data_IF_858636325271
#
_entry.id   IF_858636325271
#
_cell.length_a   1.000
_cell.length_b   1.000
_cell.length_c   1.000
_cell.angle_alpha   90.00
_cell.angle_beta   90.00
_cell.angle_gamma   90.00
#
_symmetry.space_group_name_H-M   'P 1'
#
loop_
_entity.id
_entity.type
_entity.pdbx_description
1 polymer ?
#
# COMPACT_ATOMS: atom_id res chain seq x y z
N UNK A 1 13.52 -4.40 29.05
CA UNK A 1 12.13 -4.98 28.35
C UNK A 1 10.93 -4.66 28.81
N UNK A 2 10.37 -4.02 29.03
CA UNK A 2 9.27 -3.23 29.17
C UNK A 2 8.69 -2.44 28.04
N UNK A 3 9.34 -1.40 27.79
CA UNK A 3 8.61 -0.68 26.21
C UNK A 3 8.74 -1.90 25.32
N UNK A 4 9.12 -2.39 25.25
CA UNK A 4 8.71 -3.76 24.29
C UNK A 4 7.32 -4.35 24.89
N UNK A 5 7.46 -4.55 25.83
CA UNK A 5 6.04 -5.44 26.12
C UNK A 5 4.55 -4.33 26.07
N UNK A 6 4.98 -3.15 26.38
CA UNK A 6 3.57 -2.17 25.96
C UNK A 6 3.66 -1.96 24.54
N UNK A 7 4.32 -2.28 23.72
CA UNK A 7 4.27 -1.88 21.99
C UNK A 7 3.25 -2.95 21.54
N UNK A 8 3.31 -4.03 22.45
CA UNK A 8 2.10 -5.45 21.72
C UNK A 8 0.85 -5.67 23.16
N UNK A 9 1.10 -4.84 24.09
CA UNK A 9 0.06 -5.17 25.13
C UNK A 9 -1.39 -4.34 24.38
N UNK A 10 -2.56 -4.61 24.62
CA UNK A 10 -3.61 -3.78 24.69
C UNK A 10 -3.52 -1.93 25.02
N UNK A 11 -4.22 -1.26 24.81
CA UNK A 11 -4.48 0.44 25.06
C UNK A 11 -4.39 -0.16 26.84
N UNK A 12 -4.92 -0.86 27.41
CA UNK A 12 -5.54 0.03 28.82
C UNK A 12 -4.06 -0.99 29.57
N UNK A 13 -4.31 -2.08 29.02
CA UNK A 13 -2.45 -2.72 30.08
C UNK A 13 -1.29 -2.03 29.74
N UNK A 14 -1.69 -1.22 28.47
CA UNK A 14 -0.11 -0.41 28.27
C UNK A 14 -0.34 0.56 28.68
N UNK A 15 -1.11 1.35 29.26
CA UNK A 15 -1.27 2.67 30.21
C UNK A 15 -1.11 2.13 31.66
N UNK A 16 -1.72 1.24 32.47
CA UNK A 16 -1.29 0.71 33.60
C UNK A 16 -0.08 0.65 34.13
N UNK A 17 0.86 -0.11 33.19
CA UNK A 17 2.22 -0.23 32.99
C UNK A 17 2.74 0.97 33.08
N UNK A 18 2.49 1.85 32.15
CA UNK A 18 3.29 3.18 32.25
C UNK A 18 2.76 4.09 33.46
N UNK A 19 1.95 4.07 33.60
CA UNK A 19 1.77 4.88 35.69
C UNK A 19 2.19 4.23 36.23
N UNK A 20 2.47 2.81 36.85
CA UNK A 20 2.94 2.01 37.62
C UNK A 20 4.39 1.97 37.70
N UNK A 21 5.06 2.53 36.46
CA UNK A 21 6.27 2.49 36.11
C UNK A 21 6.88 3.91 36.37
N UNK A 22 6.12 4.89 35.78
CA UNK A 22 6.22 6.40 36.34
C UNK A 22 6.39 6.73 38.47
N UNK A 23 4.75 6.34 38.42
CA UNK A 23 5.00 6.11 40.15
C UNK A 23 6.28 5.48 40.62
N UNK A 24 6.69 4.35 40.42
CA UNK A 24 8.04 3.80 40.68
C UNK A 24 9.30 4.34 40.51
N UNK A 25 9.60 5.17 39.42
CA UNK A 25 10.69 6.19 39.04
C UNK A 25 10.69 7.55 40.10
N UNK A 26 9.19 7.84 40.56
CA UNK A 26 9.34 8.89 41.48
C UNK A 26 10.11 10.23 40.71
N UNK A 27 10.74 10.84 41.89
CA UNK A 27 11.30 11.35 41.13
C UNK A 27 13.36 11.88 40.67
N UNK A 28 13.51 10.29 40.55
CA UNK A 28 14.57 10.02 40.16
C UNK A 28 15.14 10.42 38.28
N UNK A 29 16.02 11.09 38.28
CA UNK A 29 16.06 11.53 36.41
C UNK A 29 15.64 10.63 35.21
N UNK A 30 15.73 9.20 36.20
CA UNK A 30 15.18 8.56 35.17
C UNK A 30 13.62 8.68 34.86
N UNK A 31 12.68 8.94 35.33
CA UNK A 31 11.33 9.31 35.06
C UNK A 31 11.41 10.50 33.89
N UNK A 32 12.34 11.34 33.72
CA UNK A 32 12.39 12.12 32.48
C UNK A 32 12.84 11.18 31.06
N UNK A 33 13.51 10.68 31.42
CA UNK A 33 14.11 9.88 29.98
C UNK A 33 12.85 8.85 29.94
N UNK A 34 12.04 8.51 31.06
CA UNK A 34 10.65 7.71 30.85
C UNK A 34 9.72 8.09 30.07
N UNK A 35 9.39 9.86 30.65
CA UNK A 35 8.20 10.35 29.89
C UNK A 35 8.81 10.30 28.43
N UNK A 36 9.76 11.08 28.18
CA UNK A 36 10.58 11.21 26.91
C UNK A 36 10.30 9.85 25.45
N UNK A 37 10.66 8.59 26.40
CA UNK A 37 10.30 7.36 25.87
C UNK A 37 9.11 7.23 25.23
N UNK A 38 8.18 7.08 26.82
CA UNK A 38 6.41 6.96 26.16
C UNK A 38 6.20 8.34 25.59
N UNK A 39 6.54 9.33 25.25
CA UNK A 39 5.91 10.19 24.76
C UNK A 39 6.24 10.27 22.67
N UNK A 40 7.16 9.06 22.54
CA UNK A 40 7.54 8.75 21.35
C UNK A 40 6.40 7.96 20.87
N UNK A 41 5.45 8.45 20.25
CA UNK A 41 4.09 7.76 20.17
C UNK A 41 4.40 6.49 19.52
N UNK A 42 3.92 5.39 19.71
CA UNK A 42 4.06 3.77 19.51
C UNK A 42 2.67 3.62 18.20
N UNK A 43 1.75 4.51 18.49
CA UNK A 43 0.67 4.81 17.42
C UNK A 43 1.19 5.44 16.49
N UNK A 44 2.49 5.71 15.99
CA UNK A 44 3.30 5.92 14.77
C UNK A 44 2.82 4.74 13.67
N UNK A 45 3.01 3.86 14.27
CA UNK A 45 2.81 2.07 13.81
C UNK A 45 1.46 2.03 13.58
N UNK A 46 0.49 2.15 14.16
CA UNK A 46 -0.96 1.86 14.52
C UNK A 46 -1.99 2.85 13.88
N UNK A 47 -1.51 4.31 13.29
CA UNK A 47 -1.82 5.56 13.80
C UNK A 47 -2.78 5.16 12.12
N UNK A 48 -4.68 5.83 12.03
CA UNK A 48 -4.65 5.48 11.03
C UNK A 48 -4.44 5.93 9.70
N UNK A 49 -3.43 7.65 10.08
CA UNK A 49 -2.56 7.79 8.91
C UNK A 49 -1.66 6.68 8.17
N UNK A 50 -0.86 6.41 9.60
CA UNK A 50 0.62 5.65 8.96
C UNK A 50 -0.19 4.45 8.59
N UNK A 51 -1.51 3.93 8.55
CA UNK A 51 -2.08 2.89 8.04
C UNK A 51 -2.41 3.03 6.78
N UNK A 52 -3.30 4.08 6.66
CA UNK A 52 -3.37 4.73 5.49
C UNK A 52 -2.51 4.97 4.24
N UNK A 53 -1.31 5.54 4.82
CA UNK A 53 -0.11 5.91 3.94
C UNK A 53 0.77 4.16 3.37
N UNK A 54 0.53 3.34 4.76
CA UNK A 54 0.64 2.02 3.76
C UNK A 54 0.06 1.03 3.01
N UNK A 55 -1.22 1.56 3.05
CA UNK A 55 -2.52 0.74 2.56
C UNK A 55 -2.28 1.75 0.55
N UNK A 56 -1.95 2.78 0.73
CA UNK A 56 -1.84 3.73 -0.45
C UNK A 56 -0.45 3.07 -1.08
N UNK A 57 0.75 3.25 -0.37
CA UNK A 57 2.03 2.18 -0.88
C UNK A 57 2.05 0.76 -1.30
N UNK A 58 0.78 0.26 -1.23
CA UNK A 58 0.76 -1.37 -1.47
C UNK A 58 0.09 -0.85 -3.04
N UNK A 59 -0.91 -0.58 -2.87
CA UNK A 59 -2.13 -0.48 -3.71
C UNK A 59 -1.02 0.35 -4.88
N UNK A 60 0.12 1.28 -4.69
CA UNK A 60 0.82 1.57 -5.88
C UNK A 60 1.57 0.74 -6.08
N UNK A 61 1.75 -0.26 -5.43
CA UNK A 61 2.92 -1.19 -5.33
C UNK A 61 2.39 -2.38 -5.73
N UNK A 62 1.01 -2.33 -6.21
CA UNK A 62 0.34 -3.71 -6.76
C UNK A 62 0.38 -3.21 -8.33
N UNK A 63 -0.23 -1.54 -8.49
CA UNK A 63 -0.42 -1.42 -10.08
C UNK A 63 0.52 -1.28 -10.45
N UNK A 64 1.88 -0.74 -9.86
CA UNK A 64 3.49 -0.96 -10.67
C UNK A 64 3.78 -2.19 -11.01
N UNK A 65 3.55 -2.68 -10.67
CA UNK A 65 3.81 -4.55 -10.05
C UNK A 65 3.29 -4.88 -11.96
N UNK A 66 1.79 -4.92 -11.87
CA UNK A 66 1.10 -5.41 -13.03
C UNK A 66 1.44 -4.93 -14.03
N UNK A 67 1.47 -3.60 -14.37
CA UNK A 67 1.88 -2.75 -15.22
C UNK A 67 3.25 -2.99 -15.63
N UNK A 68 4.58 -3.30 -14.44
CA UNK A 68 5.43 -4.48 -15.45
C UNK A 68 4.86 -5.71 -15.84
N UNK A 69 4.20 -6.40 -15.52
CA UNK A 69 3.64 -7.57 -15.67
C UNK A 69 3.33 -7.80 -17.14
N UNK A 70 2.32 -6.82 -17.40
CA UNK A 70 2.06 -6.65 -18.86
C UNK A 70 2.81 -6.01 -19.84
N UNK A 71 3.83 -5.21 -19.61
CA UNK A 71 4.74 -4.52 -20.69
C UNK A 71 5.87 -6.09 -20.59
N UNK A 72 6.35 -6.96 -19.51
CA UNK A 72 7.19 -8.00 -19.80
C UNK A 72 6.57 -9.08 -20.31
N UNK A 73 5.29 -9.39 -20.59
CA UNK A 73 4.41 -10.45 -21.40
C UNK A 73 4.25 -9.83 -23.11
N UNK A 74 3.84 -8.78 -23.05
CA UNK A 74 4.26 -8.02 -24.51
C UNK A 74 5.48 -7.97 -25.22
N UNK A 75 6.69 -7.88 -23.84
CA UNK A 75 7.75 -8.29 -24.38
C UNK A 75 8.12 -9.63 -24.99
N UNK A 76 7.64 -10.46 -23.88
CA UNK A 76 8.27 -11.71 -24.79
C UNK A 76 6.85 -12.49 -25.62
N UNK A 77 6.13 -11.74 -25.93
CA UNK A 77 5.29 -12.01 -27.27
C UNK A 77 5.90 -11.33 -28.51
N UNK A 78 6.82 -10.71 -28.64
CA UNK A 78 7.15 -9.27 -29.93
C UNK A 78 6.01 -8.58 -29.83
N UNK A 79 5.67 -8.12 -28.98
CA UNK A 79 3.96 -7.11 -29.57
C UNK A 79 5.12 -5.59 -28.81
N UNK A 80 5.17 -5.04 -30.74
CA UNK A 80 5.81 -3.61 -29.83
C UNK A 80 5.10 -2.67 -29.17
N UNK A 81 5.59 -2.16 -28.27
CA UNK A 81 5.30 -1.12 -27.45
C UNK A 81 5.58 0.17 -27.82
N UNK A 82 5.09 1.01 -28.21
CA UNK A 82 5.37 2.34 -28.30
C UNK A 82 5.74 3.23 -27.25
N UNK A 83 6.73 4.18 -27.18
CA UNK A 83 6.70 4.70 -25.53
C UNK A 83 5.38 5.32 -25.23
N UNK A 84 4.48 5.99 -25.87
CA UNK A 84 3.21 6.37 -25.28
C UNK A 84 2.79 5.61 -24.77
N UNK A 85 2.45 4.13 -25.38
CA UNK A 85 1.42 3.11 -24.63
C UNK A 85 2.37 2.48 -22.75
N UNK A 86 3.47 2.60 -23.65
CA UNK A 86 4.42 2.05 -22.27
C UNK A 86 4.07 2.85 -21.11
N UNK A 87 4.14 4.79 -21.43
CA UNK A 87 3.52 5.43 -20.21
C UNK A 87 2.48 5.21 -19.89
N UNK A 88 1.25 5.09 -21.03
CA UNK A 88 0.08 4.59 -20.23
C UNK A 88 -0.12 3.38 -19.29
N UNK A 89 0.10 1.97 -19.69
CA UNK A 89 0.31 1.56 -18.87
C UNK A 89 1.24 1.37 -17.08
N UNK A 90 2.63 1.99 -17.78
CA UNK A 90 3.29 2.37 -15.90
C UNK A 90 2.46 3.35 -15.32
N UNK A 91 1.97 4.54 -15.88
CA UNK A 91 1.12 5.23 -15.22
C UNK A 91 -0.25 4.89 -14.51
N UNK A 92 -0.77 3.88 -15.08
CA UNK A 92 -2.28 3.84 -14.84
C UNK A 92 -2.11 2.94 -13.21
N UNK A 93 -3.50 3.70 -12.43
CA UNK A 93 -3.24 3.18 -10.80
C UNK A 93 -4.51 2.68 -10.24
N UNK A 94 -5.26 2.02 -11.68
CA UNK A 94 -6.37 1.63 -11.55
C UNK A 94 -6.64 -0.18 -12.15
N UNK A 95 -6.48 -0.97 -10.52
CA UNK A 95 -6.38 -1.70 -10.97
C UNK A 95 -7.39 -2.97 -11.53
N UNK A 96 -8.64 -2.41 -11.86
CA UNK A 96 -9.48 -2.71 -12.76
C UNK A 96 -9.31 -2.91 -14.15
N UNK A 97 -8.47 -1.73 -14.48
CA UNK A 97 -8.10 -1.65 -15.81
C UNK A 97 -7.08 -2.71 -15.91
N UNK A 98 -5.84 -2.00 -14.99
CA UNK A 98 -4.63 -3.36 -15.07
C UNK A 98 -5.04 -4.71 -15.45
N UNK A 99 -5.89 -5.08 -14.77
CA UNK A 99 -6.36 -6.78 -14.59
C UNK A 99 -6.87 -6.97 -16.18
N UNK A 100 -7.91 -6.27 -16.27
CA UNK A 100 -8.33 -6.59 -17.94
C UNK A 100 -7.34 -6.35 -18.94
N UNK A 101 -6.06 -5.43 -19.09
CA UNK A 101 -4.71 -5.22 -20.09
C UNK A 101 -4.13 -6.69 -19.13
N UNK A 102 -3.95 -7.13 -18.38
CA UNK A 102 -3.05 -8.11 -18.46
C UNK A 102 -3.94 -10.00 -18.86
N UNK A 103 -5.13 -9.50 -18.68
CA UNK A 103 -6.24 -10.20 -19.19
C UNK A 103 -5.64 -11.08 -21.11
N UNK A 104 -5.98 -9.31 -21.37
CA UNK A 104 -5.88 -8.89 -22.74
C UNK A 104 -4.60 -9.14 -23.30
N UNK A 105 -3.38 -8.91 -23.07
CA UNK A 105 -1.90 -9.44 -22.64
C UNK A 105 -1.52 -10.61 -23.38
N UNK A 106 -2.36 -11.66 -22.69
CA UNK A 106 -2.50 -13.36 -23.29
C UNK A 106 -2.91 -13.67 -24.32
N UNK A 107 -3.87 -12.42 -25.09
CA UNK A 107 -4.33 -13.03 -26.64
C UNK A 107 -3.71 -11.96 -27.62
N UNK A 108 -3.56 -10.94 -27.15
CA UNK A 108 -3.22 -9.60 -27.75
C UNK A 108 -2.08 -9.94 -29.03
N UNK A 109 -2.21 -9.37 -30.23
CA UNK A 109 -1.64 -8.96 -30.85
C UNK A 109 -0.68 -7.85 -31.49
N UNK A 110 -1.48 -6.88 -31.26
CA UNK A 110 -1.32 -5.62 -31.06
C UNK A 110 -1.39 -4.82 -29.28
N UNK A 111 -0.53 -3.71 -29.74
CA UNK A 111 -0.72 -2.93 -28.32
C UNK A 111 -2.31 -2.51 -28.01
N UNK A 112 -2.70 -2.27 -28.81
CA UNK A 112 -4.74 -1.37 -29.48
C UNK A 112 -5.32 -2.85 -28.93
N UNK A 113 -5.03 -4.04 -29.28
CA UNK A 113 -5.71 -5.42 -28.68
C UNK A 113 -5.88 -4.53 -27.16
N UNK A 114 -4.62 -4.75 -26.48
CA UNK A 114 -4.78 -4.35 -24.79
C UNK A 114 -5.28 -3.26 -24.50
N UNK A 115 -5.25 -1.88 -24.66
CA UNK A 115 -5.52 -0.40 -24.53
C UNK A 115 -7.21 -0.22 -25.17
N UNK A 116 -7.79 -1.84 -25.85
CA UNK A 116 -8.96 -0.71 -26.39
C UNK A 116 -10.01 -0.62 -25.44
N UNK A 117 -11.15 0.38 -25.40
CA UNK A 117 -12.03 0.44 -24.22
C UNK A 117 -13.02 -0.99 -24.02
N UNK A 118 -13.16 -1.00 -22.98
CA UNK A 118 -14.20 -1.87 -22.94
C UNK A 118 -15.04 -1.30 -23.27
N UNK A 119 -16.19 -1.66 -24.93
CA UNK A 119 -17.26 -1.92 -25.54
C UNK A 119 -18.69 -1.69 -24.60
N UNK A 120 -18.72 -0.63 -23.92
CA UNK A 120 -20.21 -0.48 -23.58
C UNK A 120 -21.29 -1.42 -23.95
N UNK A 121 -22.08 -2.08 -23.43
CA UNK A 121 -23.29 -2.96 -24.30
C UNK A 121 -23.81 -1.78 -24.33
N UNK A 122 -24.72 -1.64 -25.22
CA UNK A 122 -25.66 -0.94 -26.26
C UNK A 122 -26.71 -1.16 -25.12
N UNK A 123 -27.13 0.05 -24.55
CA UNK A 123 -28.68 0.06 -23.25
C UNK A 123 -29.40 -0.22 -24.20
N UNK A 124 -30.43 -0.93 -23.45
CA UNK A 124 -31.94 -1.54 -23.58
C UNK A 124 -32.76 -0.16 -24.20
N UNK A 125 -32.69 0.14 -25.11
CA UNK A 125 -34.17 1.00 -25.52
C UNK A 125 -35.38 0.97 -25.14
N UNK A 126 -35.90 1.66 -24.29
CA UNK A 126 -36.98 1.11 -23.46
C UNK A 126 -38.31 1.70 -24.38
#
# INVERSE_FOLDING_TARGET
MLGAALKTADRDTAMVFSELTELGLGALPAADLWRNLVSVDLSFFRSQTAQNLRAEGRAEGEAKGEAKAILRFLDHRGVAVPDEARATIAGCTDPDTLDTWLDRAFTATTIDDVLAEPVEPPSPSA
#
